data_IF_197390469855
#
_entry.id   IF_197390469855
#
_cell.length_a   1.000
_cell.length_b   1.000
_cell.length_c   1.000
_cell.angle_alpha   90.00
_cell.angle_beta   90.00
_cell.angle_gamma   90.00
#
_symmetry.space_group_name_H-M   'P 1'
#
loop_
_entity.id
_entity.type
_entity.pdbx_description
1 polymer ?
#
# COMPACT_ATOMS: atom_id res chain seq x y z
N UNK A 1 9.13 3.23 34.13
CA UNK A 1 9.13 2.22 32.98
C UNK A 1 9.30 2.93 31.57
N UNK A 2 10.42 2.32 30.88
CA UNK A 2 10.56 2.95 29.31
C UNK A 2 9.75 1.68 28.67
N UNK A 3 8.46 2.06 28.05
CA UNK A 3 7.88 0.78 26.95
C UNK A 3 9.06 0.47 25.84
N UNK A 4 9.10 -0.58 25.65
CA UNK A 4 10.39 -1.08 24.37
C UNK A 4 9.82 -0.24 23.11
N UNK A 5 10.06 0.27 22.33
CA UNK A 5 10.16 0.98 21.34
C UNK A 5 9.99 -0.34 20.37
N UNK A 6 8.88 0.04 19.58
CA UNK A 6 8.29 -0.99 18.68
C UNK A 6 9.58 -1.23 17.60
N UNK A 7 9.77 -2.63 17.39
CA UNK A 7 10.33 -3.84 16.39
C UNK A 7 9.95 -2.75 14.93
N UNK A 8 11.23 -2.48 14.45
CA UNK A 8 11.16 -2.02 12.93
C UNK A 8 10.67 -2.97 12.13
N UNK A 9 9.33 -2.06 11.59
CA UNK A 9 8.83 -2.91 11.02
C UNK A 9 7.25 -3.21 11.34
N UNK A 10 6.55 -2.88 12.79
CA UNK A 10 5.79 -3.40 13.00
C UNK A 10 4.74 -1.93 13.38
N UNK A 11 3.14 -2.14 13.09
CA UNK A 11 2.56 -1.26 13.65
C UNK A 11 1.86 -1.12 14.86
N UNK A 12 1.47 -0.38 15.46
CA UNK A 12 0.76 -0.34 16.46
C UNK A 12 -0.44 -0.44 16.17
N UNK A 13 -1.74 -1.30 17.30
CA UNK A 13 -3.04 -1.50 17.30
C UNK A 13 -3.68 -0.47 17.86
N UNK A 14 -4.13 0.34 17.08
CA UNK A 14 -5.22 1.58 17.74
C UNK A 14 -6.33 0.83 18.83
N UNK A 15 -5.77 2.01 19.90
CA UNK A 15 -6.98 1.91 21.41
C UNK A 15 -5.95 0.47 22.22
N UNK A 16 -4.73 0.73 21.54
CA UNK A 16 -4.05 -0.61 22.63
C UNK A 16 -2.80 -0.16 23.05
N UNK A 17 -2.60 0.53 22.11
CA UNK A 17 -0.90 1.76 22.44
C UNK A 17 -1.25 2.99 23.63
N UNK A 18 -0.37 3.04 24.63
CA UNK A 18 -0.57 3.49 25.90
C UNK A 18 -0.69 5.01 25.12
N UNK A 19 0.04 5.05 24.54
CA UNK A 19 0.50 6.57 23.50
C UNK A 19 -0.78 6.85 23.15
N UNK A 20 -1.81 5.88 23.20
CA UNK A 20 -3.62 6.72 22.34
C UNK A 20 -2.80 6.69 21.03
N UNK A 21 -4.04 7.75 20.35
CA UNK A 21 -4.01 7.88 18.92
C UNK A 21 -3.15 8.94 18.31
N UNK A 22 -2.27 9.72 20.13
CA UNK A 22 -1.12 10.38 18.79
C UNK A 22 0.10 9.73 18.19
N UNK A 23 0.00 8.86 18.13
CA UNK A 23 1.31 7.88 17.66
C UNK A 23 1.35 7.57 16.22
N UNK A 24 2.02 8.38 15.26
CA UNK A 24 2.32 8.22 13.75
C UNK A 24 2.55 7.08 13.89
N UNK A 25 2.70 5.65 14.78
CA UNK A 25 2.87 4.31 14.20
C UNK A 25 1.70 3.74 13.91
N UNK A 26 0.58 3.94 13.67
CA UNK A 26 -0.90 3.40 13.54
C UNK A 26 -1.46 3.68 11.93
N UNK A 27 -0.52 4.09 11.10
CA UNK A 27 -1.06 4.56 9.65
C UNK A 27 -1.36 3.89 8.73
N UNK A 28 -1.10 2.19 9.18
CA UNK A 28 -1.94 1.45 8.03
C UNK A 28 -3.44 1.48 8.46
N UNK A 29 -3.87 1.58 9.48
CA UNK A 29 -5.04 1.59 10.45
C UNK A 29 -5.97 2.66 10.50
N UNK A 30 -5.68 3.75 10.29
CA UNK A 30 -6.14 5.21 10.41
C UNK A 30 -5.59 5.95 8.93
N UNK A 31 -6.50 6.55 8.22
CA UNK A 31 -6.88 7.07 7.01
C UNK A 31 -5.52 7.99 7.12
N UNK A 32 -3.71 7.73 6.29
CA UNK A 32 -3.50 9.06 6.01
C UNK A 32 -2.97 9.48 4.86
N UNK A 33 -4.26 10.20 4.26
CA UNK A 33 -3.85 10.53 2.89
C UNK A 33 -3.16 11.32 2.19
N UNK A 34 -2.31 10.75 1.44
CA UNK A 34 -1.55 11.81 0.88
C UNK A 34 -2.28 12.08 -0.50
N UNK A 35 -2.43 13.27 -0.88
CA UNK A 35 -3.26 13.57 -2.17
C UNK A 35 -2.50 13.28 -3.45
N UNK A 36 -2.94 12.58 -4.05
CA UNK A 36 -2.65 12.17 -5.78
C UNK A 36 -3.55 12.20 -6.26
N UNK A 37 -2.60 12.49 -7.56
CA UNK A 37 -3.26 12.47 -8.93
C UNK A 37 -3.32 11.37 -10.16
N UNK A 38 -4.31 10.26 -11.03
CA UNK A 38 -4.05 9.91 -11.93
C UNK A 38 -3.65 10.56 -13.34
N UNK A 39 -2.65 9.95 -14.08
CA UNK A 39 -2.10 11.14 -14.66
C UNK A 39 -0.98 10.02 -15.69
N UNK A 40 -1.60 10.58 -17.16
CA UNK A 40 -1.05 9.73 -18.51
C UNK A 40 0.59 10.30 -18.35
N UNK A 41 1.04 8.90 -18.54
CA UNK A 41 2.65 8.96 -18.04
C UNK A 41 3.78 8.55 -19.67
N UNK A 42 2.64 9.01 -21.01
CA UNK A 42 2.93 8.17 -21.84
C UNK A 42 3.44 6.92 -22.32
N UNK A 43 5.07 6.95 -22.51
CA UNK A 43 5.30 5.39 -23.35
C UNK A 43 5.35 4.28 -21.56
N UNK A 44 5.22 4.90 -20.56
CA UNK A 44 4.99 4.45 -19.47
C UNK A 44 3.68 3.82 -18.73
N UNK A 45 2.65 4.37 -19.22
CA UNK A 45 1.36 4.01 -19.41
C UNK A 45 0.60 4.44 -18.07
N UNK A 46 0.00 4.58 -17.27
CA UNK A 46 -0.55 5.26 -16.51
C UNK A 46 0.35 5.42 -14.89
N UNK A 47 0.53 6.55 -14.33
CA UNK A 47 1.58 7.02 -13.26
C UNK A 47 0.19 7.69 -12.01
N UNK A 48 0.82 7.93 -10.75
CA UNK A 48 0.33 8.11 -9.28
C UNK A 48 1.37 9.32 -9.57
N UNK A 49 0.85 10.41 -8.97
CA UNK A 49 1.94 11.61 -9.27
C UNK A 49 1.29 12.45 -7.63
N UNK A 50 2.01 12.93 -6.94
CA UNK A 50 1.60 13.32 -5.24
C UNK A 50 1.18 15.22 -5.81
N UNK A 51 0.13 15.62 -5.46
CA UNK A 51 -0.35 16.97 -5.67
C UNK A 51 0.18 17.73 -4.34
N UNK A 52 0.78 17.24 -3.54
CA UNK A 52 1.41 18.59 -2.47
C UNK A 52 2.95 18.00 -1.83
N UNK A 53 3.46 18.50 -1.63
CA UNK A 53 5.16 18.43 -1.42
C UNK A 53 5.24 17.25 -0.03
N UNK A 54 5.89 16.43 -0.22
CA UNK A 54 6.12 15.41 0.69
C UNK A 54 7.24 15.62 1.21
N UNK A 55 7.61 15.52 3.03
CA UNK A 55 8.76 15.34 3.44
C UNK A 55 9.06 13.68 3.57
N UNK A 56 11.08 13.76 3.87
CA UNK A 56 11.25 11.97 3.73
C UNK A 56 10.55 11.67 4.89
N UNK A 57 10.69 10.13 4.54
CA UNK A 57 10.10 9.54 5.67
C UNK A 57 8.30 9.82 5.83
N UNK A 58 7.77 10.07 5.00
CA UNK A 58 6.31 10.25 5.19
C UNK A 58 5.85 9.13 4.31
N UNK A 59 4.09 8.71 5.17
CA UNK A 59 3.44 7.62 4.54
C UNK A 59 3.17 7.86 3.74
N UNK A 60 3.53 7.28 2.34
CA UNK A 60 2.43 7.78 1.00
C UNK A 60 0.92 6.43 0.95
N UNK A 61 1.00 5.81 1.46
CA UNK A 61 0.06 4.70 1.03
C UNK A 61 0.67 3.15 0.78
N UNK A 62 -0.82 2.28 0.99
CA UNK A 62 -0.20 0.73 1.21
C UNK A 62 -0.77 0.48 -0.32
N UNK A 63 0.36 -0.62 -1.01
CA UNK A 63 -0.44 -1.46 -2.12
C UNK A 63 -1.58 -2.43 -1.63
N UNK A 64 -2.52 -2.04 -1.98
CA UNK A 64 -3.78 -3.06 -1.17
C UNK A 64 -4.10 -3.34 -2.61
N UNK A 65 -4.84 -4.78 -3.12
CA UNK A 65 -4.79 -5.58 -3.92
C UNK A 65 -5.74 -7.05 -3.49
N UNK A 66 -6.07 -8.16 -3.58
CA UNK A 66 -6.03 -9.53 -3.80
C UNK A 66 -5.21 -10.47 -3.59
N UNK A 67 -5.66 -10.87 -2.51
CA UNK A 67 -4.64 -11.92 -1.97
C UNK A 67 -4.94 -13.03 -2.31
N UNK A 68 -3.96 -13.98 -3.60
CA UNK A 68 -4.54 -15.28 -3.94
C UNK A 68 -3.22 -16.22 -3.59
N UNK A 69 -3.72 -17.49 -3.74
CA UNK A 69 -2.80 -18.53 -3.85
C UNK A 69 -1.96 -18.81 -5.12
N UNK A 70 -0.58 -19.71 -4.47
CA UNK A 70 0.39 -19.70 -5.76
C UNK A 70 -0.90 -20.36 -6.96
N UNK A 71 -1.49 -21.43 -6.84
CA UNK A 71 -1.93 -22.27 -7.93
C UNK A 71 -2.94 -20.98 -8.58
N UNK A 72 -3.93 -20.04 -8.38
CA UNK A 72 -4.62 -19.04 -8.89
C UNK A 72 -3.48 -18.16 -9.92
N UNK A 73 -2.41 -17.36 -8.69
CA UNK A 73 -1.74 -16.57 -9.21
C UNK A 73 -0.55 -17.18 -10.22
N UNK A 74 -0.40 -18.83 -10.67
CA UNK A 74 0.19 -19.33 -11.81
C UNK A 74 -0.79 -19.61 -13.17
N UNK A 75 -2.10 -19.46 -12.61
CA UNK A 75 -3.43 -19.71 -13.66
C UNK A 75 -3.32 -18.54 -14.21
N UNK A 76 -3.61 -17.66 -13.80
CA UNK A 76 -3.91 -15.79 -13.89
C UNK A 76 -2.18 -15.52 -15.01
N UNK A 77 -1.28 -16.13 -14.76
CA UNK A 77 0.39 -15.40 -15.10
C UNK A 77 0.01 -16.42 -16.45
N UNK A 78 -0.17 -17.30 -16.94
CA UNK A 78 -0.28 -18.44 -18.09
C UNK A 78 -1.46 -17.69 -19.16
N UNK A 79 -2.54 -17.17 -18.48
CA UNK A 79 -3.49 -16.61 -19.24
C UNK A 79 -2.94 -15.28 -19.88
N UNK A 80 -2.05 -14.55 -19.07
CA UNK A 80 -1.50 -13.12 -19.53
C UNK A 80 -0.56 -13.56 -20.34
N UNK A 81 0.28 -14.52 -20.47
CA UNK A 81 1.84 -14.58 -21.11
C UNK A 81 1.05 -15.16 -22.65
N UNK A 82 0.18 -16.51 -22.81
CA UNK A 82 -0.85 -16.67 -23.94
C UNK A 82 -1.54 -15.58 -24.67
N UNK A 83 -2.50 -15.09 -24.18
CA UNK A 83 -3.83 -14.22 -24.70
C UNK A 83 -3.13 -12.60 -24.42
N UNK A 84 -2.88 -12.23 -23.46
CA UNK A 84 -2.60 -11.06 -23.30
C UNK A 84 -3.69 -10.09 -22.64
N UNK A 85 -4.07 -11.55 -21.82
CA UNK A 85 -5.23 -11.06 -21.61
C UNK A 85 -5.46 -10.26 -19.35
N UNK A 86 -5.08 -9.49 -19.52
CA UNK A 86 -4.64 -8.68 -18.41
C UNK A 86 -5.89 -8.47 -16.88
N UNK A 87 -6.91 -8.88 -17.81
CA UNK A 87 -7.97 -8.47 -16.63
C UNK A 87 -8.71 -9.56 -15.88
N UNK A 88 -7.79 -10.85 -16.12
CA UNK A 88 -7.78 -11.89 -15.18
C UNK A 88 -6.94 -11.68 -13.57
N UNK A 89 -5.90 -10.36 -13.72
CA UNK A 89 -5.89 -9.81 -12.24
C UNK A 89 -6.79 -9.21 -11.41
N UNK A 90 -7.49 -8.89 -12.10
CA UNK A 90 -8.80 -8.19 -11.06
C UNK A 90 -10.16 -9.05 -11.34
N UNK A 91 -10.34 -10.34 -10.61
CA UNK A 91 -11.85 -10.37 -10.72
C UNK A 91 -11.62 -10.55 -8.95
#
# INVERSE_FOLDING_TARGET
MKEPSPRRGTNAFVGYCPCGSKRMNQRSQVDSAVLFAVVDCGRKGVGVLALEKLKANTFIGEYVGEVVGGAELQRRRQVINEFGDSSVLSR
#
